data_IF_698012523350
#
_entry.id   IF_698012523350
#
_cell.length_a   1.000
_cell.length_b   1.000
_cell.length_c   1.000
_cell.angle_alpha   90.00
_cell.angle_beta   90.00
_cell.angle_gamma   90.00
#
_symmetry.space_group_name_H-M   'P 1'
#
loop_
_entity.id
_entity.type
_entity.pdbx_description
1 polymer ?
#
# COMPACT_ATOMS: atom_id res chain seq x y z
N UNK A 1 -6.33 -19.38 -19.35
CA UNK A 1 -7.11 -18.41 -18.84
C UNK A 1 -6.05 -16.99 -19.83
N UNK A 2 -6.40 -16.15 -20.57
CA UNK A 2 -5.81 -15.03 -21.33
C UNK A 2 -6.15 -14.19 -20.27
N UNK A 3 -5.13 -13.56 -19.89
CA UNK A 3 -4.45 -12.59 -19.07
C UNK A 3 -4.95 -10.98 -19.34
N UNK A 4 -5.83 -10.69 -19.95
CA UNK A 4 -5.83 -9.33 -20.44
C UNK A 4 -6.27 -8.45 -19.99
N UNK A 5 -6.79 -8.93 -18.14
CA UNK A 5 -6.98 -7.60 -17.13
C UNK A 5 -5.69 -7.30 -16.77
N UNK A 6 -4.47 -7.63 -16.79
CA UNK A 6 -3.39 -7.41 -16.02
C UNK A 6 -2.79 -6.44 -17.55
N UNK A 7 -1.99 -5.11 -17.12
CA UNK A 7 -1.24 -4.43 -18.02
C UNK A 7 -0.25 -5.13 -18.25
N UNK A 8 -0.26 -5.85 -19.80
CA UNK A 8 1.35 -6.33 -20.13
C UNK A 8 2.29 -5.86 -19.75
N UNK A 9 2.87 -6.14 -19.35
CA UNK A 9 4.26 -5.61 -18.79
C UNK A 9 5.27 -6.11 -19.54
N UNK A 10 5.38 -6.36 -20.95
CA UNK A 10 6.36 -7.00 -21.81
C UNK A 10 7.46 -5.96 -21.56
N UNK A 11 8.62 -6.27 -21.02
CA UNK A 11 9.78 -5.08 -21.31
C UNK A 11 10.13 -5.25 -22.67
N UNK A 12 9.85 -6.36 -23.55
CA UNK A 12 10.60 -5.98 -25.23
C UNK A 12 8.91 -5.71 -25.79
N UNK A 13 7.97 -5.33 -25.55
CA UNK A 13 7.05 -4.86 -25.86
C UNK A 13 6.72 -3.11 -25.67
N UNK A 14 7.45 -2.85 -24.76
CA UNK A 14 7.58 -1.39 -23.76
C UNK A 14 8.63 -1.21 -23.17
N UNK A 15 10.22 -0.65 -23.96
CA UNK A 15 10.98 -0.86 -23.14
C UNK A 15 11.44 0.71 -22.83
N UNK A 16 10.49 1.81 -23.10
CA UNK A 16 10.14 2.28 -22.08
C UNK A 16 9.07 2.65 -20.69
N UNK A 17 8.86 1.32 -20.79
CA UNK A 17 7.91 0.84 -19.12
C UNK A 17 9.33 0.83 -18.30
N UNK A 18 9.48 2.35 -17.67
CA UNK A 18 10.18 2.33 -16.21
C UNK A 18 9.54 1.84 -14.93
N UNK A 19 10.13 0.97 -14.42
CA UNK A 19 9.65 0.86 -12.63
C UNK A 19 9.11 2.11 -12.39
N UNK A 20 8.39 3.02 -11.91
CA UNK A 20 7.39 3.85 -10.95
C UNK A 20 7.89 4.03 -9.77
N UNK A 21 9.36 2.68 -9.26
CA UNK A 21 9.77 3.43 -8.23
C UNK A 21 11.28 2.61 -8.55
N UNK A 22 12.39 3.35 -7.88
CA UNK A 22 13.63 3.02 -8.21
C UNK A 22 14.12 2.22 -6.84
N UNK A 23 14.90 1.17 -6.85
CA UNK A 23 15.56 0.48 -5.23
C UNK A 23 15.34 2.01 -4.01
N UNK A 24 14.67 1.49 -2.98
CA UNK A 24 14.74 2.49 -1.99
C UNK A 24 13.30 3.81 -2.06
N UNK A 25 12.78 3.79 -3.09
CA UNK A 25 11.90 5.15 -3.58
C UNK A 25 10.54 4.50 -2.46
N UNK A 26 10.28 2.98 -2.67
CA UNK A 26 8.74 2.35 -2.27
C UNK A 26 9.05 3.07 -0.38
N UNK A 27 9.79 2.84 0.15
CA UNK A 27 10.09 3.06 1.39
C UNK A 27 10.61 4.89 1.73
N UNK A 28 11.25 5.55 0.97
CA UNK A 28 11.12 6.91 0.95
C UNK A 28 9.91 7.12 0.84
N UNK A 29 9.07 6.60 0.09
CA UNK A 29 7.50 7.19 -0.31
C UNK A 29 6.85 7.05 1.52
N UNK A 30 7.06 6.07 1.95
CA UNK A 30 6.42 5.36 3.05
C UNK A 30 6.88 6.33 4.05
N UNK A 31 7.81 6.41 4.27
CA UNK A 31 8.77 7.57 5.49
C UNK A 31 8.13 9.10 4.81
N UNK A 32 7.84 9.30 3.44
CA UNK A 32 7.41 10.46 3.52
C UNK A 32 5.55 10.86 3.57
N UNK A 33 4.92 9.62 3.88
CA UNK A 33 3.67 9.71 3.72
C UNK A 33 3.92 9.97 5.42
N UNK A 34 4.50 9.10 6.60
CA UNK A 34 4.11 9.10 7.93
C UNK A 34 4.80 9.98 8.70
N UNK A 35 5.91 10.84 8.15
CA UNK A 35 6.66 11.89 8.52
C UNK A 35 6.58 13.58 7.92
N UNK A 36 6.00 13.51 6.76
CA UNK A 36 6.08 15.02 5.97
C UNK A 36 4.55 15.42 6.37
N UNK A 37 5.09 16.81 6.80
CA UNK A 37 3.95 17.49 7.01
C UNK A 37 2.77 17.88 6.22
N UNK A 38 3.01 17.47 5.40
CA UNK A 38 2.09 17.46 4.01
C UNK A 38 0.57 16.69 4.38
N UNK A 39 1.09 14.91 4.69
CA UNK A 39 -0.36 14.56 5.33
C UNK A 39 -0.16 14.61 6.62
N UNK A 40 0.03 15.22 7.51
CA UNK A 40 -0.43 15.61 8.54
C UNK A 40 -2.58 15.46 8.72
N UNK A 41 -2.96 15.92 7.56
CA UNK A 41 -4.47 16.22 7.65
C UNK A 41 -4.94 15.44 8.18
N UNK A 42 -4.03 13.69 7.96
CA UNK A 42 -4.77 12.19 7.76
C UNK A 42 -4.60 11.70 8.56
N UNK A 43 -3.70 12.57 9.74
CA UNK A 43 -3.61 12.10 11.01
C UNK A 43 -2.78 10.30 10.69
N UNK A 44 -1.10 10.17 10.11
CA UNK A 44 -0.95 9.27 9.49
C UNK A 44 -0.42 8.48 10.89
N UNK A 45 -0.53 6.93 11.23
CA UNK A 45 -0.33 6.08 11.82
C UNK A 45 1.11 4.94 11.54
N UNK A 46 2.07 4.68 12.23
CA UNK A 46 2.81 3.71 11.08
C UNK A 46 2.62 2.45 12.28
N UNK A 47 1.68 1.24 11.61
CA UNK A 47 1.47 0.18 11.98
C UNK A 47 2.79 -0.79 12.35
N UNK A 48 3.47 -0.49 11.41
CA UNK A 48 4.55 -1.79 10.88
C UNK A 48 5.38 -1.12 9.94
N UNK A 49 6.89 -1.23 10.22
CA UNK A 49 7.50 -0.90 9.09
C UNK A 49 8.87 -1.72 8.93
N UNK A 50 9.47 -2.14 7.91
CA UNK A 50 10.80 -2.77 7.99
C UNK A 50 12.01 -2.27 8.70
N UNK A 51 12.85 -3.49 9.23
CA UNK A 51 14.09 -3.17 10.24
C UNK A 51 14.86 -1.95 10.15
N UNK A 52 14.67 -1.02 10.42
CA UNK A 52 15.88 0.29 9.82
C UNK A 52 17.53 -0.10 11.22
N UNK A 53 18.57 -0.51 9.92
CA UNK A 53 19.85 -0.40 10.63
C UNK A 53 20.29 0.73 11.32
N UNK A 54 20.59 0.85 12.74
CA UNK A 54 20.79 1.95 13.48
C UNK A 54 20.09 3.04 13.96
N UNK A 55 18.43 2.63 14.06
CA UNK A 55 17.36 3.58 14.69
C UNK A 55 17.89 2.36 16.25
N UNK A 56 18.08 3.47 17.40
CA UNK A 56 18.07 2.93 18.55
C UNK A 56 16.99 2.53 18.65
N UNK A 57 16.06 1.43 18.76
CA UNK A 57 14.88 0.82 19.30
C UNK A 57 15.44 1.66 21.17
N UNK A 58 15.35 2.56 21.25
CA UNK A 58 15.26 3.12 22.64
C UNK A 58 14.43 2.48 23.25
N UNK A 59 14.74 1.73 24.47
CA UNK A 59 13.50 1.36 25.19
C UNK A 59 13.36 2.35 26.15
N UNK A 60 12.21 2.96 25.96
CA UNK A 60 12.15 4.41 26.38
C UNK A 60 11.10 5.34 25.48
N UNK A 61 11.43 5.15 24.30
CA UNK A 61 10.50 5.59 23.04
C UNK A 61 9.87 4.87 22.81
N UNK A 62 7.69 4.20 22.99
CA UNK A 62 7.25 3.43 22.55
C UNK A 62 7.24 3.45 20.92
N UNK A 63 8.41 2.93 20.52
CA UNK A 63 8.22 2.51 18.88
C UNK A 63 6.92 1.70 18.78
N UNK A 64 5.97 2.28 18.98
CA UNK A 64 4.62 0.90 18.55
C UNK A 64 4.10 0.15 17.48
N UNK A 65 5.54 0.04 16.93
CA UNK A 65 5.38 -0.39 15.42
C UNK A 65 6.01 -1.88 15.65
N UNK A 66 5.60 -2.67 14.63
CA UNK A 66 5.94 -4.34 14.48
C UNK A 66 6.91 -4.11 13.22
N UNK A 67 7.74 -4.75 13.38
CA UNK A 67 8.88 -5.19 11.99
C UNK A 67 7.85 -5.68 10.82
N UNK A 68 8.48 -5.14 9.93
CA UNK A 68 7.50 -6.13 8.98
C UNK A 68 7.69 -4.90 7.79
N UNK A 69 6.46 -5.73 6.92
CA UNK A 69 6.18 -4.52 5.75
C UNK A 69 5.77 -3.32 5.66
N UNK A 70 5.62 -2.19 5.29
CA UNK A 70 5.48 -1.04 5.64
C UNK A 70 3.80 -1.16 5.17
N UNK A 71 3.05 -0.56 6.81
CA UNK A 71 1.48 -0.19 7.04
C UNK A 71 1.82 0.86 7.88
N UNK A 72 0.83 1.64 6.78
CA UNK A 72 0.33 3.06 7.22
C UNK A 72 -0.99 3.33 7.15
N UNK A 73 -1.56 3.54 8.90
CA UNK A 73 -3.09 4.01 8.83
C UNK A 73 -3.28 5.75 8.83
N UNK A 74 -4.42 5.50 7.87
CA UNK A 74 -4.50 7.05 7.63
C UNK A 74 -5.91 7.20 8.46
N UNK A 75 -6.25 7.96 9.51
CA UNK A 75 -7.93 7.43 10.45
C UNK A 75 -8.60 8.90 9.52
N UNK A 76 -8.50 10.09 8.92
CA UNK A 76 -8.80 10.88 8.31
C UNK A 76 -8.70 10.60 7.09
N UNK A 77 -8.48 9.86 6.12
CA UNK A 77 -8.28 9.79 4.74
C UNK A 77 -9.84 10.17 3.91
N UNK A 78 -11.05 9.82 4.66
CA UNK A 78 -12.20 9.95 4.04
C UNK A 78 -12.64 10.91 5.09
N UNK A 79 -13.56 11.87 4.39
CA UNK A 79 -14.52 12.59 5.33
C UNK A 79 -15.62 11.41 5.86
N UNK A 80 -16.54 11.71 6.26
CA UNK A 80 -17.77 11.18 6.56
C UNK A 80 -18.95 10.84 5.40
N UNK A 81 -19.27 12.20 5.08
CA UNK A 81 -20.19 12.70 3.85
C UNK A 81 -19.07 11.30 2.21
N UNK A 82 -18.09 11.83 2.09
CA UNK A 82 -17.09 11.38 1.40
C UNK A 82 -17.33 9.85 1.63
N UNK A 83 -17.40 9.23 2.20
CA UNK A 83 -17.47 7.63 2.97
C UNK A 83 -18.98 7.43 2.49
N UNK A 84 -19.89 8.33 2.52
CA UNK A 84 -21.20 7.72 2.40
C UNK A 84 -21.70 7.91 1.29
N UNK A 85 -21.21 8.88 0.26
CA UNK A 85 -21.10 9.00 -0.89
C UNK A 85 -20.31 7.57 -1.80
N UNK A 86 -19.48 7.03 -1.29
CA UNK A 86 -18.70 6.23 -1.54
C UNK A 86 -19.67 4.94 -1.98
N UNK A 87 -20.54 4.59 -0.69
CA UNK A 87 -21.08 3.05 -0.35
C UNK A 87 -22.19 3.52 -1.08
N UNK A 88 -22.88 4.64 -1.39
CA UNK A 88 -24.06 5.10 -2.26
C UNK A 88 -23.82 4.70 -3.50
N UNK A 89 -22.58 4.87 -4.41
CA UNK A 89 -22.20 4.88 -5.51
C UNK A 89 -21.98 3.21 -5.58
N UNK A 90 -21.57 2.49 -5.11
CA UNK A 90 -20.80 0.75 -4.30
C UNK A 90 -22.53 0.05 -4.87
N UNK A 91 -23.23 0.58 -4.15
CA UNK A 91 -24.54 0.06 -3.89
C UNK A 91 -25.31 0.31 -5.71
N UNK A 92 -25.10 1.63 -6.31
CA UNK A 92 -25.87 1.39 -7.30
C UNK A 92 -25.07 1.15 -8.50
N UNK A 93 -23.67 1.54 -8.49
CA UNK A 93 -22.81 0.59 -9.76
C UNK A 93 -22.40 -1.21 -9.63
N UNK A 94 -22.78 -1.58 -8.76
CA UNK A 94 -22.39 -3.14 -8.50
C UNK A 94 -21.52 -3.62 -8.84
N UNK A 95 -20.46 -3.32 -7.97
CA UNK A 95 -18.96 -3.31 -8.24
C UNK A 95 -18.97 -4.59 -7.59
N UNK A 96 -18.94 -5.56 -8.94
CA UNK A 96 -18.72 -7.46 -8.94
C UNK A 96 -17.37 -7.55 -7.82
N UNK A 97 -17.89 -8.69 -7.01
CA UNK A 97 -16.40 -9.11 -5.86
C UNK A 97 -15.58 -9.70 -6.91
N UNK A 98 -14.19 -9.55 -7.01
CA UNK A 98 -13.39 -10.06 -7.80
C UNK A 98 -13.43 -11.56 -7.48
N UNK A 99 -14.01 -12.51 -8.68
CA UNK A 99 -14.19 -14.27 -8.35
C UNK A 99 -12.52 -14.34 -8.08
N UNK A 100 -12.12 -14.56 -7.38
CA UNK A 100 -11.43 -16.23 -6.69
C UNK A 100 -9.53 -15.52 -7.63
N UNK A 101 -8.96 -15.11 -6.84
CA UNK A 101 -7.40 -16.05 -6.84
C UNK A 101 -7.32 -17.72 -6.12
N UNK A 102 -7.71 -18.34 -6.57
CA UNK A 102 -7.79 -19.91 -6.39
C UNK A 102 -7.04 -20.44 -7.63
N UNK A 103 -5.85 -20.99 -8.09
CA UNK A 103 -5.00 -21.58 -7.38
C UNK A 103 -3.65 -21.96 -7.69
N UNK A 104 -2.77 -21.33 -7.65
CA UNK A 104 -1.20 -21.97 -7.90
C UNK A 104 -0.30 -21.50 -6.39
N UNK A 105 -0.56 -21.69 -4.99
CA UNK A 105 0.54 -21.95 -4.28
C UNK A 105 1.13 -23.34 -5.04
N UNK A 106 2.19 -23.04 -5.55
CA UNK A 106 3.01 -24.42 -5.89
C UNK A 106 3.80 -25.03 -4.68
N UNK A 107 3.06 -26.09 -4.38
CA UNK A 107 3.63 -27.22 -3.55
C UNK A 107 5.03 -27.46 -4.49
N UNK A 108 5.77 -27.27 -4.54
CA UNK A 108 7.37 -27.94 -4.86
C UNK A 108 8.26 -27.62 -3.53
N UNK A 109 7.82 -28.37 -2.92
CA UNK A 109 8.81 -29.42 -2.17
C UNK A 109 9.91 -28.45 -0.96
#
# INVERSE_FOLDING_TARGET
VEYWHRCRVDPEEFPEHRDAFRAGELGAMFERIANDGKYAKFNPFVLSRPHQPGAKDEPGHNADHIIGPWIVKLDNFLSEEEADRLMALSSEMQFELSQEVSDDIREDG
#
